data_IF_062589665974
#
_entry.id   IF_062589665974
#
_cell.length_a   1.000
_cell.length_b   1.000
_cell.length_c   1.000
_cell.angle_alpha   90.00
_cell.angle_beta   90.00
_cell.angle_gamma   90.00
#
_symmetry.space_group_name_H-M   'P 1'
#
loop_
_entity.id
_entity.type
_entity.pdbx_description
1 polymer ?
#
# COMPACT_ATOMS: atom_id res chain seq x y z
N UNK A 1 1.24 -34.43 -17.42
CA UNK A 1 1.19 -33.69 -16.47
C UNK A 1 1.82 -34.71 -15.13
N UNK A 2 3.01 -33.82 -14.94
CA UNK A 2 3.43 -34.74 -13.52
C UNK A 2 2.60 -34.09 -12.32
N UNK A 3 2.53 -35.11 -11.27
CA UNK A 3 2.31 -35.08 -9.73
C UNK A 3 1.71 -33.38 -9.20
N UNK A 4 3.34 -32.66 -9.49
CA UNK A 4 3.59 -31.49 -9.19
C UNK A 4 3.31 -30.59 -9.83
N UNK A 5 3.07 -30.89 -10.92
CA UNK A 5 2.78 -29.68 -11.98
C UNK A 5 1.17 -29.69 -11.98
N UNK A 6 0.29 -31.19 -11.79
CA UNK A 6 -1.14 -30.97 -11.58
C UNK A 6 -1.37 -30.60 -10.31
N UNK A 7 -0.86 -30.53 -9.34
CA UNK A 7 -1.23 -29.33 -7.71
C UNK A 7 -0.87 -28.44 -7.74
N UNK A 8 0.23 -27.71 -8.46
CA UNK A 8 0.06 -26.72 -8.52
C UNK A 8 -0.37 -25.74 -9.26
N UNK A 9 -1.00 -26.35 -10.44
CA UNK A 9 -2.10 -25.71 -11.43
C UNK A 9 -3.55 -26.17 -10.74
N UNK A 10 -3.32 -26.72 -9.76
CA UNK A 10 -4.87 -27.00 -9.36
C UNK A 10 -5.36 -25.60 -8.08
N UNK A 11 -4.00 -25.86 -7.43
CA UNK A 11 -4.07 -24.69 -6.33
C UNK A 11 -4.09 -23.21 -7.03
N UNK A 12 -3.46 -23.29 -8.08
CA UNK A 12 -3.86 -21.53 -8.80
C UNK A 12 -5.17 -21.61 -9.06
N UNK A 13 -5.65 -22.56 -10.20
CA UNK A 13 -7.06 -22.22 -10.81
C UNK A 13 -7.85 -22.03 -9.65
N UNK A 14 -8.22 -23.01 -8.55
CA UNK A 14 -9.40 -22.79 -7.04
C UNK A 14 -9.43 -21.37 -6.71
N UNK A 15 -7.57 -21.05 -6.17
CA UNK A 15 -7.11 -19.74 -6.36
C UNK A 15 -7.55 -18.29 -7.11
N UNK A 16 -7.70 -18.70 -8.38
CA UNK A 16 -8.16 -17.70 -9.53
C UNK A 16 -9.77 -17.81 -9.47
N UNK A 17 -10.72 -18.88 -9.13
CA UNK A 17 -11.69 -18.84 -9.61
C UNK A 17 -12.55 -17.91 -8.63
N UNK A 18 -12.13 -17.65 -7.19
CA UNK A 18 -12.67 -16.64 -6.49
C UNK A 18 -11.92 -15.88 -5.19
N UNK A 19 -12.25 -15.22 -4.68
CA UNK A 19 -10.97 -14.64 -3.62
C UNK A 19 -11.08 -15.50 -2.59
N UNK A 20 -10.17 -16.12 -1.75
CA UNK A 20 -9.97 -16.81 -1.09
C UNK A 20 -8.98 -16.19 0.00
N UNK A 21 -9.98 -15.96 1.74
CA UNK A 21 -8.47 -16.02 2.46
C UNK A 21 -9.32 -17.31 2.91
N UNK A 22 -8.12 -17.97 4.42
CA UNK A 22 -7.57 -18.88 4.58
C UNK A 22 -9.58 -19.58 5.36
N UNK A 23 -10.30 -19.11 5.55
CA UNK A 23 -11.30 -19.51 6.19
C UNK A 23 -12.17 -19.83 5.03
N UNK A 24 -12.49 -19.59 4.30
CA UNK A 24 -13.02 -19.37 2.63
C UNK A 24 -12.32 -20.38 1.78
N UNK A 25 -10.33 -20.61 1.76
CA UNK A 25 -10.39 -21.55 1.24
C UNK A 25 -10.31 -23.01 2.35
N UNK A 26 -10.23 -23.02 3.57
CA UNK A 26 -10.91 -24.19 4.04
C UNK A 26 -12.33 -24.91 3.97
N UNK A 27 -13.37 -23.62 3.71
CA UNK A 27 -14.77 -23.51 3.45
C UNK A 27 -14.74 -24.23 1.96
N UNK A 28 -14.00 -23.93 1.41
CA UNK A 28 -14.02 -24.27 0.00
C UNK A 28 -13.75 -25.84 -0.32
N UNK A 29 -12.49 -26.17 0.37
CA UNK A 29 -12.50 -28.06 0.51
C UNK A 29 -13.00 -28.26 1.44
N UNK A 30 -13.72 -28.24 2.02
CA UNK A 30 -14.67 -29.00 2.54
C UNK A 30 -16.14 -28.96 2.27
N UNK A 31 -16.57 -28.04 1.15
CA UNK A 31 -17.56 -28.22 0.06
C UNK A 31 -17.33 -29.12 -0.99
N UNK A 32 -15.71 -29.35 -1.49
CA UNK A 32 -15.16 -29.77 -2.65
C UNK A 32 -15.39 -31.49 -1.77
N UNK A 33 -14.59 -31.37 -0.63
CA UNK A 33 -14.50 -33.28 -0.64
C UNK A 33 -16.08 -33.89 -0.43
N UNK A 34 -17.41 -33.37 -0.32
CA UNK A 34 -18.31 -33.87 -1.03
C UNK A 34 -18.85 -34.05 -2.07
N UNK A 35 -18.31 -32.86 -2.89
CA UNK A 35 -19.12 -32.60 -4.45
C UNK A 35 -18.33 -33.14 -5.07
N UNK A 36 -17.03 -33.24 -5.13
CA UNK A 36 -15.93 -33.44 -5.79
C UNK A 36 -15.04 -34.26 -5.43
N UNK A 37 -15.12 -35.31 -4.60
CA UNK A 37 -13.75 -35.97 -3.90
C UNK A 37 -12.49 -36.07 -4.49
N UNK A 38 -12.72 -36.94 -5.75
CA UNK A 38 -11.70 -37.39 -6.50
C UNK A 38 -10.26 -36.19 -6.80
N UNK A 39 -10.67 -34.94 -6.93
CA UNK A 39 -9.94 -34.23 -7.10
C UNK A 39 -8.85 -33.29 -5.88
N UNK A 40 -9.69 -33.33 -4.89
CA UNK A 40 -9.21 -32.97 -3.54
C UNK A 40 -8.74 -34.19 -3.29
N UNK A 41 -8.91 -35.39 -3.19
CA UNK A 41 -8.09 -36.46 -2.54
C UNK A 41 -6.89 -36.89 -3.33
N UNK A 42 -6.78 -36.27 -4.98
CA UNK A 42 -5.73 -36.12 -5.55
C UNK A 42 -4.59 -35.36 -5.03
N UNK A 43 -5.23 -33.83 -4.65
CA UNK A 43 -4.11 -33.59 -3.89
C UNK A 43 -3.59 -33.62 -2.86
N UNK A 44 -4.41 -34.40 -1.84
CA UNK A 44 -4.47 -34.70 -0.42
C UNK A 44 -2.97 -35.62 -0.71
N UNK A 45 -2.93 -36.41 -1.66
CA UNK A 45 -1.96 -37.44 -1.43
C UNK A 45 -0.77 -36.83 -2.32
N UNK A 46 -0.86 -36.13 -3.18
CA UNK A 46 0.67 -35.71 -3.56
C UNK A 46 0.80 -34.69 -2.31
N UNK A 47 0.60 -33.68 -1.87
CA UNK A 47 1.04 -32.82 -0.79
C UNK A 47 1.13 -33.67 0.69
N UNK A 48 0.73 -34.48 1.05
CA UNK A 48 1.21 -35.84 2.08
C UNK A 48 2.31 -35.80 1.74
N UNK A 49 2.94 -36.54 0.45
CA UNK A 49 4.35 -37.01 0.62
C UNK A 49 5.22 -35.47 0.72
N UNK A 50 4.89 -34.50 0.79
CA UNK A 50 5.73 -33.34 1.07
C UNK A 50 5.95 -32.26 2.43
N UNK A 51 4.70 -33.64 3.10
CA UNK A 51 4.75 -32.93 4.72
C UNK A 51 6.06 -32.53 5.60
N UNK A 52 6.41 -31.83 5.81
CA UNK A 52 7.71 -32.02 6.96
C UNK A 52 7.34 -31.58 8.26
N UNK A 53 8.28 -32.50 9.02
CA UNK A 53 7.91 -32.27 10.69
C UNK A 53 7.81 -30.97 11.21
N UNK A 54 8.09 -30.18 10.76
CA UNK A 54 8.17 -28.78 10.82
C UNK A 54 7.08 -28.01 10.58
N UNK A 55 6.23 -28.68 9.74
CA UNK A 55 4.85 -28.35 9.42
C UNK A 55 3.47 -28.49 9.99
N UNK A 56 3.84 -29.76 10.93
CA UNK A 56 3.02 -30.65 11.83
C UNK A 56 2.79 -29.73 13.35
N UNK A 57 1.78 -28.79 13.56
CA UNK A 57 1.44 -28.74 14.90
C UNK A 57 1.98 -27.07 15.43
N UNK A 58 1.26 -26.02 14.02
CA UNK A 58 1.74 -24.74 14.02
C UNK A 58 0.38 -23.90 14.67
N UNK A 59 0.00 -22.92 15.59
CA UNK A 59 -0.65 -22.23 16.26
C UNK A 59 -2.14 -22.53 15.41
N UNK A 60 -1.99 -22.11 14.12
CA UNK A 60 -3.01 -21.86 13.02
C UNK A 60 -3.54 -23.22 12.68
N UNK A 61 -3.06 -24.13 12.97
CA UNK A 61 -3.44 -25.45 12.45
C UNK A 61 -4.59 -25.69 13.53
N UNK A 62 -4.57 -25.72 14.70
CA UNK A 62 -5.88 -25.84 15.40
C UNK A 62 -6.81 -25.33 14.73
N UNK A 63 -7.05 -24.05 14.57
CA UNK A 63 -8.22 -23.71 14.46
C UNK A 63 -8.71 -23.59 12.98
N UNK A 64 -7.95 -24.27 11.84
CA UNK A 64 -8.11 -24.60 10.50
C UNK A 64 -8.45 -26.06 10.63
N UNK A 65 -8.37 -27.02 11.46
CA UNK A 65 -8.37 -28.08 11.59
C UNK A 65 -9.80 -28.63 11.98
N UNK A 66 -10.92 -27.87 12.70
CA UNK A 66 -12.33 -27.85 13.56
C UNK A 66 -12.96 -28.11 11.94
N UNK A 67 -12.59 -27.28 10.53
CA UNK A 67 -13.20 -27.32 9.53
C UNK A 67 -12.96 -28.76 8.74
N UNK A 68 -12.37 -30.00 9.20
CA UNK A 68 -12.37 -31.19 8.71
C UNK A 68 -11.92 -32.59 9.80
N UNK A 69 -13.67 -32.57 10.45
CA UNK A 69 -13.22 -33.35 12.08
C UNK A 69 -13.56 -34.53 11.73
N UNK A 70 -13.79 -35.08 10.23
CA UNK A 70 -14.02 -36.36 9.45
C UNK A 70 -12.63 -37.13 9.15
N UNK A 71 -11.86 -36.00 8.90
CA UNK A 71 -10.20 -36.70 8.59
C UNK A 71 -9.50 -37.21 9.33
N UNK A 72 -8.31 -37.74 9.01
CA UNK A 72 -7.12 -38.38 9.74
C UNK A 72 -6.52 -36.81 10.44
N UNK A 73 -5.86 -37.06 11.48
CA UNK A 73 -4.95 -36.00 11.85
C UNK A 73 -3.96 -35.95 10.47
N UNK A 74 -3.00 -36.90 10.15
CA UNK A 74 -2.58 -36.56 9.02
C UNK A 74 -3.17 -36.11 7.69
N UNK A 75 -4.62 -35.98 6.90
CA UNK A 75 -4.94 -35.34 6.25
C UNK A 75 -5.60 -34.22 6.96
N UNK A 76 -6.05 -33.63 7.80
CA UNK A 76 -6.36 -32.53 8.00
C UNK A 76 -5.01 -31.58 8.23
N UNK A 77 -4.17 -32.32 8.95
CA UNK A 77 -2.68 -31.48 8.76
C UNK A 77 -2.18 -31.08 7.40
N UNK A 78 -2.71 -32.06 6.40
CA UNK A 78 -2.28 -31.65 4.42
C UNK A 78 -3.37 -30.53 4.22
N UNK A 79 -5.26 -30.89 4.45
CA UNK A 79 -6.05 -30.28 4.14
C UNK A 79 -5.50 -29.14 4.72
N UNK A 80 -5.07 -28.47 6.31
CA UNK A 80 -4.66 -26.95 6.32
C UNK A 80 -3.70 -26.35 5.60
N UNK A 81 -2.42 -27.17 5.20
CA UNK A 81 -1.38 -26.58 4.23
C UNK A 81 -2.08 -25.84 2.63
N UNK A 82 -2.95 -27.22 2.36
CA UNK A 82 -3.55 -27.03 1.15
C UNK A 82 -4.47 -25.56 1.27
N UNK A 83 -5.16 -25.30 2.39
CA UNK A 83 -5.84 -24.00 2.58
C UNK A 83 -5.12 -22.67 2.56
N UNK A 84 -3.94 -23.03 3.33
CA UNK A 84 -3.09 -21.85 3.39
C UNK A 84 -2.71 -21.86 1.73
N UNK A 85 -2.07 -22.70 1.17
CA UNK A 85 -1.51 -22.53 0.04
C UNK A 85 -2.58 -22.01 -1.15
N UNK A 86 -3.61 -22.20 -1.22
CA UNK A 86 -4.52 -21.62 -2.28
C UNK A 86 -5.20 -20.52 -1.65
N UNK A 87 -5.38 -19.76 -0.14
CA UNK A 87 -5.67 -18.60 0.44
C UNK A 87 -4.23 -17.38 -0.11
N UNK A 88 -3.27 -18.10 -0.09
CA UNK A 88 -1.99 -17.54 -0.78
C UNK A 88 -2.18 -17.22 -2.13
N UNK A 89 -1.96 -18.38 -2.55
CA UNK A 89 -2.14 -18.22 -4.06
C UNK A 89 -3.30 -17.08 -4.77
N UNK A 90 -4.49 -17.05 -4.03
CA UNK A 90 -5.82 -16.24 -4.04
C UNK A 90 -5.25 -14.96 -4.04
N UNK A 91 -4.67 -14.77 -2.62
CA UNK A 91 -4.03 -13.28 -1.87
C UNK A 91 -3.26 -12.80 -3.27
N UNK A 92 -2.04 -13.32 -3.79
CA UNK A 92 -1.59 -12.84 -4.73
C UNK A 92 -1.95 -13.02 -5.82
N UNK A 93 -2.60 -13.40 -6.32
CA UNK A 93 -3.44 -13.43 -7.66
C UNK A 93 -4.49 -11.97 -7.60
N UNK A 94 -5.70 -12.04 -6.18
CA UNK A 94 -6.13 -10.74 -6.45
C UNK A 94 -5.21 -9.69 -6.48
N UNK A 95 -4.65 -8.95 -5.45
CA UNK A 95 -3.36 -8.33 -5.62
C UNK A 95 -3.06 -8.00 -7.07
N UNK A 96 -2.09 -8.39 -7.69
CA UNK A 96 -2.33 -8.22 -9.09
C UNK A 96 -3.54 -7.60 -9.66
N UNK A 97 -4.59 -8.55 -9.66
CA UNK A 97 -5.57 -8.34 -10.54
C UNK A 97 -6.29 -6.59 -9.58
N UNK A 98 -6.03 -6.33 -8.66
CA UNK A 98 -6.37 -4.96 -8.02
C UNK A 98 -5.25 -3.69 -8.54
N UNK A 99 -4.49 -3.94 -9.06
CA UNK A 99 -3.64 -3.06 -9.72
C UNK A 99 -4.22 -2.70 -10.98
N UNK A 100 -4.56 -3.38 -11.54
CA UNK A 100 -5.66 -3.19 -13.00
C UNK A 100 -6.48 -1.95 -13.36
N UNK A 101 -6.40 -1.26 -14.04
CA UNK A 101 -7.44 -0.05 -14.65
C UNK A 101 -8.93 -0.68 -14.68
N UNK A 102 -9.96 0.37 -14.07
CA UNK A 102 -11.16 -0.10 -13.81
C UNK A 102 -11.71 -0.67 -15.40
N UNK A 103 -12.25 -1.52 -15.25
CA UNK A 103 -13.27 -2.06 -16.45
C UNK A 103 -14.45 -2.63 -15.81
N UNK A 104 -16.21 -2.48 -17.08
CA UNK A 104 -16.56 -3.01 -16.57
C UNK A 104 -17.33 -4.44 -16.02
N UNK A 105 -16.14 -5.16 -16.59
CA UNK A 105 -16.42 -6.14 -16.47
C UNK A 105 -16.51 -7.01 -14.83
N UNK A 106 -15.32 -6.17 -14.08
CA UNK A 106 -15.19 -6.40 -12.56
C UNK A 106 -16.55 -6.26 -11.74
N UNK A 107 -16.31 -6.74 -10.82
CA UNK A 107 -16.94 -7.34 -9.91
C UNK A 107 -17.92 -6.14 -9.26
N UNK A 108 -17.29 -5.12 -8.79
CA UNK A 108 -17.55 -3.64 -8.50
C UNK A 108 -18.96 -3.13 -9.26
N UNK A 109 -18.79 -3.35 -10.71
CA UNK A 109 -19.03 -2.49 -11.58
C UNK A 109 -20.53 -3.65 -12.26
N UNK A 110 -19.92 -4.67 -12.26
CA UNK A 110 -21.04 -5.80 -12.68
C UNK A 110 -22.10 -5.83 -11.50
N UNK A 111 -22.11 -5.49 -10.28
CA UNK A 111 -23.71 -5.01 -9.43
C UNK A 111 -23.58 -3.98 -9.06
N UNK A 112 -22.81 -3.00 -9.52
CA UNK A 112 -23.29 -1.35 -9.72
C UNK A 112 -22.93 -0.86 -10.77
N UNK A 113 -23.42 -0.93 -12.05
CA UNK A 113 -23.07 -0.26 -13.21
C UNK A 113 -22.89 0.76 -13.22
N UNK A 114 -23.70 1.50 -12.44
CA UNK A 114 -23.84 3.34 -12.07
C UNK A 114 -22.80 3.69 -11.60
N UNK A 115 -22.15 3.02 -10.75
CA UNK A 115 -20.58 3.46 -10.45
C UNK A 115 -19.55 3.47 -11.29
N UNK A 116 -19.19 2.93 -12.47
CA UNK A 116 -18.51 3.04 -13.22
C UNK A 116 -18.91 4.52 -14.05
N UNK A 117 -19.93 5.45 -14.24
CA UNK A 117 -20.11 7.23 -14.18
C UNK A 117 -19.89 7.70 -13.05
N UNK A 118 -18.96 7.18 -12.27
CA UNK A 118 -18.71 8.07 -10.89
C UNK A 118 -17.44 8.41 -11.21
N UNK A 119 -16.62 7.69 -11.71
CA UNK A 119 -14.94 7.89 -11.84
C UNK A 119 -14.64 9.38 -12.28
N UNK A 120 -13.25 9.84 -11.29
CA UNK A 120 -12.76 11.07 -11.83
C UNK A 120 -12.98 11.30 -13.39
N UNK A 121 -12.82 12.65 -13.56
CA UNK A 121 -12.82 12.89 -15.10
C UNK A 121 -11.30 13.53 -15.19
N UNK A 122 -10.64 13.06 -16.13
CA UNK A 122 -9.51 14.12 -16.72
C UNK A 122 -10.05 15.86 -16.90
N UNK A 123 -8.67 16.49 -17.44
CA UNK A 123 -8.83 17.57 -17.78
C UNK A 123 -9.36 17.55 -18.96
N UNK A 124 -9.41 16.73 -20.07
CA UNK A 124 -9.72 15.97 -21.48
C UNK A 124 -10.89 16.22 -21.55
N UNK A 125 -11.98 15.64 -20.26
CA UNK A 125 -13.10 15.17 -19.91
C UNK A 125 -13.13 13.35 -20.11
N UNK A 126 -11.86 12.45 -20.20
CA UNK A 126 -12.12 11.34 -20.40
C UNK A 126 -11.73 10.50 -18.84
N UNK A 127 -12.83 9.76 -18.74
CA UNK A 127 -12.61 9.01 -17.65
C UNK A 127 -11.21 8.41 -17.01
N UNK A 128 -11.02 8.84 -15.58
CA UNK A 128 -9.68 8.36 -15.32
C UNK A 128 -10.47 6.72 -14.49
N UNK A 129 -9.55 5.70 -15.35
CA UNK A 129 -9.65 4.15 -15.25
C UNK A 129 -9.38 4.08 -13.54
N UNK A 130 -8.66 5.08 -13.17
CA UNK A 130 -7.88 4.27 -11.91
C UNK A 130 -9.04 4.69 -10.04
N UNK A 131 -9.40 5.83 -10.43
CA UNK A 131 -9.93 6.72 -8.99
C UNK A 131 -11.84 6.92 -9.62
N UNK A 132 -12.47 6.49 -8.65
CA UNK A 132 -13.52 7.65 -7.93
C UNK A 132 -13.77 8.45 -7.36
N UNK A 133 -15.05 9.27 -7.94
CA UNK A 133 -14.80 10.39 -6.90
C UNK A 133 -15.46 9.43 -5.20
N UNK A 134 -14.66 10.36 -4.24
CA UNK A 134 -14.64 9.83 -2.99
C UNK A 134 -16.61 10.26 -2.69
N UNK A 135 -17.26 11.35 -2.65
CA UNK A 135 -18.59 11.87 -2.14
C UNK A 135 -19.44 10.65 -2.76
N UNK A 136 -18.93 9.76 -4.15
CA UNK A 136 -19.97 8.64 -4.20
C UNK A 136 -20.05 7.68 -3.75
N UNK A 137 -19.23 7.30 -2.57
CA UNK A 137 -19.53 6.30 -1.65
C UNK A 137 -19.45 6.82 -0.28
N UNK A 138 -19.44 6.02 0.30
CA UNK A 138 -19.82 6.91 2.42
C UNK A 138 -18.69 5.63 2.48
N UNK A 139 -17.73 6.64 3.00
CA UNK A 139 -16.41 6.41 3.61
C UNK A 139 -16.61 6.95 5.42
N UNK A 140 -16.51 6.67 6.43
CA UNK A 140 -16.57 6.80 7.47
C UNK A 140 -15.34 5.97 8.24
N UNK A 141 -14.20 6.37 8.14
CA UNK A 141 -13.29 5.26 9.31
C UNK A 141 -13.61 5.57 11.00
N UNK A 142 -13.61 4.81 11.37
CA UNK A 142 -13.45 4.71 13.05
C UNK A 142 -12.24 6.21 13.51
N UNK A 143 -12.05 6.58 14.54
CA UNK A 143 -11.12 7.54 14.83
C UNK A 143 -9.74 6.57 15.38
N UNK A 144 -8.65 6.65 14.57
CA UNK A 144 -7.33 5.80 14.81
C UNK A 144 -7.27 4.62 14.56
N UNK A 145 -8.06 4.45 13.39
CA UNK A 145 -8.55 3.18 12.05
C UNK A 145 -7.41 3.40 11.39
N UNK A 146 -5.90 3.31 11.38
CA UNK A 146 -5.66 3.35 9.93
C UNK A 146 -5.26 2.43 9.16
N UNK A 147 -6.32 1.18 9.58
CA UNK A 147 -6.32 -0.23 8.27
C UNK A 147 -7.86 -0.10 8.15
N UNK A 148 -8.38 0.75 8.26
CA UNK A 148 -9.60 0.72 7.94
C UNK A 148 -9.85 1.03 6.40
N UNK A 149 -10.70 0.18 5.94
CA UNK A 149 -10.84 -0.17 3.99
C UNK A 149 -12.61 0.14 3.51
N UNK A 150 -13.30 0.04 4.80
CA UNK A 150 -14.78 0.09 4.08
C UNK A 150 -15.36 1.41 3.73
N UNK A 151 -16.16 0.92 2.87
CA UNK A 151 -16.69 1.92 2.13
C UNK A 151 -17.97 1.07 1.67
N UNK A 152 -19.52 2.12 1.89
CA UNK A 152 -20.44 1.67 1.43
C UNK A 152 -21.28 2.60 0.64
N UNK A 153 -21.91 1.63 -0.90
CA UNK A 153 -22.62 1.99 -1.55
C UNK A 153 -24.02 1.26 -1.93
N UNK A 154 -24.89 1.49 -1.75
CA UNK A 154 -26.24 1.48 -2.28
C UNK A 154 -26.57 -0.10 -1.31
N UNK A 155 -26.37 -0.18 -0.15
CA UNK A 155 -26.36 -1.45 0.79
C UNK A 155 -25.39 -2.41 0.28
N UNK A 156 -24.25 -2.43 -0.23
CA UNK A 156 -23.53 -3.17 -0.90
C UNK A 156 -22.15 -2.46 0.07
N UNK A 157 -20.99 -3.40 1.22
CA UNK A 157 -19.93 -2.57 0.80
C UNK A 157 -18.82 -2.94 0.29
N UNK A 158 -17.94 -2.18 0.27
CA UNK A 158 -16.70 -2.37 -1.03
C UNK A 158 -15.18 -2.01 0.28
N UNK A 159 -14.06 -2.37 -0.57
CA UNK A 159 -13.08 -1.56 0.42
C UNK A 159 -12.27 -0.78 -0.80
N UNK A 160 -11.51 0.11 -0.07
CA UNK A 160 -10.62 0.89 -0.25
C UNK A 160 -9.08 0.13 -0.93
N UNK A 161 -8.12 0.58 -1.79
CA UNK A 161 -7.01 -0.35 -2.26
C UNK A 161 -5.94 -0.60 -0.85
N UNK A 162 -5.86 -1.83 -0.74
CA UNK A 162 -5.15 -2.06 0.57
C UNK A 162 -3.85 -1.48 0.96
N UNK A 163 -3.12 -0.41 0.30
CA UNK A 163 -2.48 0.06 0.58
C UNK A 163 -2.63 1.35 0.95
N UNK A 164 -3.62 2.19 0.86
CA UNK A 164 -3.89 3.44 1.29
C UNK A 164 -4.22 3.18 2.83
N UNK A 165 -3.55 3.57 3.30
CA UNK A 165 -4.00 4.33 5.15
C UNK A 165 -5.04 5.15 5.20
N UNK A 166 -6.31 4.74 5.77
CA UNK A 166 -7.43 5.23 6.30
C UNK A 166 -7.95 6.93 6.52
N UNK A 167 -6.34 6.94 7.62
CA UNK A 167 -6.06 8.19 8.21
C UNK A 167 -5.97 9.28 7.28
N UNK A 168 -5.17 8.96 6.09
CA UNK A 168 -5.18 9.64 4.81
C UNK A 168 -6.20 10.70 4.43
N UNK A 169 -6.98 9.72 3.87
CA UNK A 169 -8.51 9.73 3.39
C UNK A 169 -9.36 10.66 4.66
N UNK A 170 -9.09 9.98 5.94
CA UNK A 170 -9.73 10.59 6.82
C UNK A 170 -9.49 11.92 7.41
N UNK A 171 -8.05 12.57 6.89
CA UNK A 171 -7.99 14.09 7.47
C UNK A 171 -7.72 14.78 6.54
N UNK A 172 -7.99 14.42 5.19
CA UNK A 172 -8.34 14.97 4.40
C UNK A 172 -9.55 15.48 4.04
N UNK A 173 -10.28 15.16 4.71
CA UNK A 173 -12.31 14.81 4.65
C UNK A 173 -12.54 15.79 5.71
N UNK A 174 -11.62 15.65 6.81
CA UNK A 174 -12.11 16.43 8.03
C UNK A 174 -11.79 17.74 7.31
N UNK A 175 -10.71 18.30 6.90
CA UNK A 175 -9.74 19.51 6.45
C UNK A 175 -10.92 19.96 5.25
N UNK A 176 -11.22 19.19 3.95
CA UNK A 176 -11.71 20.12 3.00
C UNK A 176 -12.75 19.11 2.63
N UNK A 177 -13.54 18.43 3.24
CA UNK A 177 -14.67 18.15 2.78
C UNK A 177 -13.91 16.86 1.24
N UNK A 178 -15.55 16.19 0.69
CA UNK A 178 -14.93 14.94 -0.59
C UNK A 178 -15.01 15.36 -1.84
N UNK A 179 -15.47 16.57 -2.10
CA UNK A 179 -16.14 17.20 -3.34
C UNK A 179 -14.16 17.18 -4.59
N UNK A 180 -13.05 17.40 -3.69
CA UNK A 180 -11.98 17.58 -4.50
C UNK A 180 -11.43 16.65 -4.23
N UNK A 181 -11.90 15.73 -3.87
CA UNK A 181 -11.36 13.82 -3.24
C UNK A 181 -11.68 12.96 -4.65
N UNK A 182 -10.70 11.68 -4.39
CA UNK A 182 -11.09 11.01 -5.23
C UNK A 182 -9.96 9.69 -5.16
N UNK A 183 -10.46 8.39 -4.65
CA UNK A 183 -10.03 7.24 -4.48
C UNK A 183 -9.92 6.12 -5.40
N UNK A 184 -9.35 5.45 -5.04
CA UNK A 184 -9.16 4.00 -5.38
C UNK A 184 -10.06 2.95 -4.36
N UNK A 185 -11.02 2.51 -5.04
CA UNK A 185 -11.46 1.08 -4.23
C UNK A 185 -10.91 -0.02 -5.30
N UNK A 186 -10.80 -1.38 -4.21
CA UNK A 186 -10.98 -2.59 -4.89
C UNK A 186 -11.78 -3.13 -6.01
N UNK A 187 -11.41 -2.74 -7.44
CA UNK A 187 -12.60 -3.94 -8.17
C UNK A 187 -12.61 -5.09 -7.84
N UNK A 188 -12.42 -5.82 -7.40
CA UNK A 188 -13.02 -7.53 -7.11
C UNK A 188 -13.24 -7.76 -5.66
N UNK A 189 -13.51 -6.61 -4.86
CA UNK A 189 -14.30 -6.75 -3.39
C UNK A 189 -15.27 -6.19 -3.29
N UNK A 190 -16.93 -7.25 -2.98
CA UNK A 190 -17.69 -6.65 -2.89
C UNK A 190 -18.68 -7.39 -2.29
N UNK A 191 -19.46 -6.64 -1.24
CA UNK A 191 -19.68 -7.98 -0.33
C UNK A 191 -21.39 -7.06 0.14
N UNK A 192 -22.24 -7.71 0.57
CA UNK A 192 -23.55 -7.83 0.94
C UNK A 192 -23.45 -7.67 2.68
N UNK A 193 -22.57 -8.11 3.44
CA UNK A 193 -22.40 -8.30 4.62
C UNK A 193 -21.32 -7.35 4.83
N UNK A 194 -21.38 -6.48 6.05
CA UNK A 194 -19.96 -5.60 6.39
C UNK A 194 -18.78 -6.67 6.83
N UNK A 195 -17.58 -6.43 6.13
CA UNK A 195 -16.20 -6.93 6.93
C UNK A 195 -16.01 -6.81 8.09
N UNK A 196 -15.47 -7.77 8.89
CA UNK A 196 -15.20 -8.16 10.04
C UNK A 196 -13.98 -6.89 10.41
N UNK A 197 -14.38 -6.21 11.46
CA UNK A 197 -12.97 -5.34 11.89
C UNK A 197 -11.52 -5.68 12.15
N UNK A 198 -10.71 -5.31 11.11
CA UNK A 198 -9.39 -5.91 11.47
C UNK A 198 -8.99 -5.15 12.76
N UNK A 199 -8.60 -5.59 13.73
CA UNK A 199 -8.09 -6.01 14.71
C UNK A 199 -6.32 -6.69 15.07
N UNK A 200 -5.40 -5.83 14.78
CA UNK A 200 -4.06 -5.82 15.49
C UNK A 200 -3.46 -4.98 16.02
N UNK A 201 -2.14 -5.17 17.05
CA UNK A 201 -1.69 -4.69 18.23
C UNK A 201 -0.77 -3.62 17.15
N UNK A 202 -0.71 -2.61 17.66
CA UNK A 202 0.52 -1.29 16.91
C UNK A 202 0.78 -0.98 18.19
N UNK A 203 2.24 -0.57 18.80
CA UNK A 203 2.93 -0.67 19.53
C UNK A 203 3.21 1.22 19.16
N UNK A 204 2.40 2.02 20.05
CA UNK A 204 2.70 3.54 19.36
C UNK A 204 3.66 4.50 20.18
N UNK A 205 4.72 5.00 19.98
CA UNK A 205 5.29 5.78 20.91
C UNK A 205 4.86 7.81 20.17
N UNK A 206 4.54 8.37 21.47
CA UNK A 206 4.58 9.92 20.35
C UNK A 206 5.79 10.50 20.06
N UNK A 207 5.99 11.35 19.28
CA UNK A 207 7.38 12.41 19.31
C UNK A 207 6.97 13.72 19.99
N UNK A 208 7.59 14.53 20.38
CA UNK A 208 7.90 15.72 20.67
C UNK A 208 7.88 17.15 19.94
N UNK A 209 6.59 17.96 20.58
CA UNK A 209 5.65 18.94 19.89
C UNK A 209 6.70 20.28 19.29
N UNK A 210 7.32 21.07 19.27
CA UNK A 210 7.70 22.53 19.34
C UNK A 210 8.83 23.04 18.82
N UNK A 211 8.98 23.13 17.35
CA UNK A 211 10.25 23.78 16.64
C UNK A 211 9.96 24.48 15.06
N UNK A 212 8.56 23.82 14.71
CA UNK A 212 8.54 24.34 13.36
C UNK A 212 8.36 25.66 13.01
N UNK A 213 8.44 26.62 13.75
CA UNK A 213 7.87 28.22 13.36
C UNK A 213 8.49 29.03 12.51
N UNK A 214 9.62 28.75 11.67
CA UNK A 214 10.03 30.03 11.03
C UNK A 214 10.55 30.14 9.70
N UNK A 215 10.32 28.78 9.17
CA UNK A 215 10.50 27.93 7.58
C UNK A 215 10.68 29.60 6.52
N UNK A 216 12.07 29.44 5.15
CA UNK A 216 12.48 30.03 4.63
C UNK A 216 13.46 29.30 3.12
N UNK A 217 12.94 29.17 2.23
CA UNK A 217 13.96 28.90 1.07
C UNK A 217 13.54 29.21 -0.06
N UNK A 218 14.74 30.05 -1.33
CA UNK A 218 14.78 30.21 -2.70
C UNK A 218 14.67 29.89 -3.91
N UNK A 219 14.44 30.77 -5.09
CA UNK A 219 14.52 30.23 -6.21
C UNK A 219 16.02 29.42 -7.15
N UNK A 220 15.31 28.74 -8.02
CA UNK A 220 16.75 28.06 -8.88
C UNK A 220 17.47 27.32 -8.16
N UNK A 221 17.20 26.54 -6.90
CA UNK A 221 18.14 25.16 -6.64
C UNK A 221 17.19 24.23 -7.19
N UNK A 222 18.11 23.07 -7.28
CA UNK A 222 17.53 21.61 -7.29
C UNK A 222 18.32 20.85 -5.83
N UNK A 223 17.03 20.57 -4.68
CA UNK A 223 17.72 20.09 -3.89
C UNK A 223 16.58 18.28 -3.85
N UNK A 224 17.36 17.65 -3.27
CA UNK A 224 16.54 16.12 -2.84
C UNK A 224 17.72 15.60 -2.19
N UNK A 225 16.68 14.68 -1.21
CA UNK A 225 17.65 13.42 -0.11
C UNK A 225 17.12 12.18 -0.61
N UNK A 226 18.09 11.37 -0.10
CA UNK A 226 18.12 10.12 -0.06
C UNK A 226 18.53 9.73 1.20
N UNK A 227 17.85 8.72 1.98
CA UNK A 227 17.88 8.47 2.99
C UNK A 227 17.68 7.14 3.24
N UNK A 228 18.49 6.37 3.70
CA UNK A 228 19.16 4.60 3.88
C UNK A 228 18.86 4.35 5.13
N UNK A 229 17.98 3.51 5.93
CA UNK A 229 18.08 2.84 7.06
C UNK A 229 19.42 1.89 7.32
N UNK A 230 20.67 2.27 7.81
CA UNK A 230 21.56 1.25 7.62
C UNK A 230 21.58 -0.09 8.61
N UNK A 231 21.93 -1.37 8.06
CA UNK A 231 21.67 -2.39 8.39
C UNK A 231 22.58 -2.60 9.52
N UNK A 232 21.93 -2.11 10.77
CA UNK A 232 22.58 -2.34 12.29
C UNK A 232 22.48 -3.87 12.35
N UNK A 233 23.14 -4.33 13.14
CA UNK A 233 22.77 -5.52 14.31
C UNK A 233 22.36 -4.93 15.45
N UNK A 234 21.44 -6.01 16.07
CA UNK A 234 20.38 -6.02 17.29
C UNK A 234 21.76 -5.72 18.15
N UNK A 235 23.06 -5.97 18.11
CA UNK A 235 23.66 -5.51 19.45
C UNK A 235 24.27 -3.94 19.04
N UNK A 236 24.39 -3.92 17.93
CA UNK A 236 24.76 -2.51 16.81
C UNK A 236 23.50 -0.97 17.75
N UNK A 237 22.26 -1.68 17.74
CA UNK A 237 21.30 -0.77 17.92
C UNK A 237 20.77 -0.96 19.46
N UNK A 238 21.63 -1.99 20.51
CA UNK A 238 21.14 -1.92 21.70
C UNK A 238 21.44 -0.57 22.52
N UNK A 239 20.28 0.02 23.26
CA UNK A 239 20.50 1.20 24.45
C UNK A 239 20.90 2.55 23.57
N UNK A 240 20.50 2.51 22.38
CA UNK A 240 19.84 3.54 21.28
C UNK A 240 18.66 3.45 20.71
N UNK A 241 17.47 4.02 20.89
CA UNK A 241 16.17 3.96 20.62
C UNK A 241 15.95 4.00 18.79
N UNK A 242 16.67 5.63 18.88
CA UNK A 242 16.69 5.81 17.23
C UNK A 242 17.12 4.81 16.40
N UNK A 243 18.66 4.32 16.70
CA UNK A 243 19.31 3.37 16.42
C UNK A 243 18.19 2.22 15.97
N UNK A 244 17.26 1.42 17.18
CA UNK A 244 16.44 0.69 17.48
C UNK A 244 15.37 0.58 16.40
N UNK A 245 14.63 1.76 16.64
CA UNK A 245 13.60 2.21 15.32
C UNK A 245 14.30 1.80 14.11
N UNK A 246 15.35 2.66 13.50
CA UNK A 246 15.99 2.44 12.55
C UNK A 246 15.96 0.50 11.56
N UNK A 247 16.59 0.08 12.82
CA UNK A 247 16.50 -1.46 12.60
C UNK A 247 15.34 -2.41 12.52
N UNK A 248 14.38 -1.41 13.29
CA UNK A 248 13.40 -2.40 13.41
C UNK A 248 12.56 -2.06 12.18
N UNK A 249 12.70 -0.91 11.49
CA UNK A 249 12.43 -0.53 10.08
C UNK A 249 12.53 -1.37 9.22
N UNK A 250 13.89 -1.80 9.27
CA UNK A 250 14.86 -2.28 7.98
C UNK A 250 14.34 -3.83 8.29
N UNK A 251 14.57 -4.19 9.50
CA UNK A 251 14.19 -5.70 9.46
C UNK A 251 12.81 -6.05 9.24
N UNK A 252 11.94 -5.39 9.72
CA UNK A 252 10.41 -5.99 10.41
C UNK A 252 9.61 -5.17 8.58
N UNK A 253 9.89 -4.21 8.72
CA UNK A 253 8.81 -3.84 7.31
C UNK A 253 9.48 -3.63 5.80
N UNK A 254 11.02 -4.48 5.96
CA UNK A 254 11.93 -4.21 5.06
C UNK A 254 12.05 -2.83 4.09
N UNK A 255 11.84 -1.58 4.50
CA UNK A 255 12.42 -0.52 4.57
C UNK A 255 13.94 -0.16 3.51
N UNK A 256 13.64 0.38 2.76
CA UNK A 256 15.38 0.67 2.21
C UNK A 256 15.82 2.03 2.03
N UNK A 257 14.95 2.59 1.32
CA UNK A 257 15.22 4.04 1.21
C UNK A 257 13.97 5.37 0.80
N UNK A 258 14.20 6.20 1.27
CA UNK A 258 12.95 7.54 0.60
C UNK A 258 13.90 8.31 -0.28
N UNK A 259 13.27 8.37 -1.81
CA UNK A 259 14.21 9.44 -1.89
C UNK A 259 12.85 10.63 -2.72
N UNK A 260 13.55 11.61 -2.90
CA UNK A 260 12.76 12.91 -2.89
C UNK A 260 13.40 13.75 -4.02
N UNK A 261 12.60 14.66 -4.65
CA UNK A 261 13.12 15.20 -5.60
C UNK A 261 11.83 16.13 -6.28
N UNK A 262 12.50 17.70 -6.36
CA UNK A 262 11.67 18.60 -6.65
C UNK A 262 12.31 19.07 -8.11
N UNK A 263 11.38 19.73 -8.75
CA UNK A 263 11.51 20.21 -10.25
C UNK A 263 10.85 21.59 -10.46
N UNK A 264 11.28 23.07 -10.89
CA UNK A 264 10.65 24.24 -11.15
C UNK A 264 10.71 23.96 -12.88
N UNK A 265 9.59 24.01 -13.30
CA UNK A 265 9.48 24.12 -14.99
C UNK A 265 8.78 25.24 -15.16
N UNK A 266 9.71 26.21 -16.27
CA UNK A 266 9.00 27.47 -16.94
C UNK A 266 7.60 26.78 -18.12
N UNK A 267 6.52 26.98 -17.90
CA UNK A 267 5.69 26.93 -18.62
C UNK A 267 5.30 27.99 -19.38
N UNK A 268 5.55 28.88 -20.25
CA UNK A 268 5.64 30.13 -20.53
C UNK A 268 5.53 31.02 -19.73
N UNK A 269 4.56 32.34 -19.24
CA UNK A 269 4.79 32.91 -18.36
C UNK A 269 4.55 32.61 -17.03
N UNK A 270 4.19 31.00 -16.79
CA UNK A 270 4.18 30.09 -15.43
C UNK A 270 4.90 29.41 -14.82
N UNK A 271 5.10 29.21 -13.61
CA UNK A 271 6.63 28.81 -12.83
C UNK A 271 5.30 27.52 -12.20
N UNK A 272 5.66 26.18 -12.74
CA UNK A 272 5.07 24.79 -12.35
C UNK A 272 5.98 24.18 -11.54
N UNK A 273 5.73 23.55 -10.62
CA UNK A 273 6.06 23.20 -9.43
C UNK A 273 5.75 21.50 -9.19
N UNK A 274 6.52 20.90 -9.46
CA UNK A 274 6.07 19.36 -9.76
C UNK A 274 7.61 18.69 -8.36
N UNK A 275 6.50 17.98 -7.73
CA UNK A 275 7.67 16.73 -6.33
C UNK A 275 7.31 15.68 -6.74
N UNK A 276 7.96 14.61 -6.21
CA UNK A 276 7.84 13.05 -6.01
C UNK A 276 8.85 12.69 -4.71
N UNK A 277 7.79 12.13 -4.04
CA UNK A 277 8.57 11.33 -2.78
C UNK A 277 8.14 9.66 -3.21
N UNK A 278 9.38 8.92 -2.67
CA UNK A 278 9.37 7.65 -2.81
C UNK A 278 10.22 6.86 -1.86
N UNK A 279 9.31 6.00 -1.32
CA UNK A 279 9.77 5.46 -0.15
C UNK A 279 9.51 3.61 -1.12
N UNK A 280 10.98 2.67 -0.83
CA UNK A 280 10.82 2.02 -1.09
C UNK A 280 11.09 1.06 -0.11
N UNK A 281 10.14 -0.36 -0.33
CA UNK A 281 10.18 -1.06 0.80
C UNK A 281 10.14 -3.00 0.04
N UNK A 282 10.91 -3.89 0.73
CA UNK A 282 10.93 -5.10 0.69
C UNK A 282 10.24 -6.07 1.29
N UNK A 283 9.14 -5.09 1.64
CA UNK A 283 8.03 -6.16 2.26
C UNK A 283 6.92 -7.02 1.72
N UNK A 284 6.82 -6.97 0.21
CA UNK A 284 6.74 -8.36 -0.64
C UNK A 284 7.59 -8.99 -1.24
N UNK A 285 8.78 -9.12 -0.57
CA UNK A 285 9.76 -9.60 -1.80
C UNK A 285 9.95 -11.27 -1.97
N UNK A 286 9.06 -11.90 -0.93
CA UNK A 286 8.84 -13.65 -0.81
C UNK A 286 7.90 -13.21 -1.72
N UNK A 287 6.57 -13.15 -2.28
CA UNK A 287 5.67 -12.47 -3.06
C UNK A 287 6.72 -12.15 -4.60
N UNK A 288 7.87 -11.53 -4.92
CA UNK A 288 8.43 -10.98 -5.95
C UNK A 288 8.74 -9.59 -5.91
N UNK A 289 7.91 -9.00 -5.28
CA UNK A 289 7.45 -7.78 -5.69
C UNK A 289 8.84 -6.74 -4.63
N UNK A 290 9.00 -5.47 -5.78
CA UNK A 290 9.18 -4.76 -4.24
C UNK A 290 8.47 -3.88 -4.53
N UNK A 291 7.96 -2.64 -3.50
CA UNK A 291 6.92 -2.03 -3.53
C UNK A 291 7.24 -0.19 -2.83
N UNK A 292 6.75 0.29 -3.88
CA UNK A 292 7.14 1.69 -4.05
C UNK A 292 6.14 2.41 -3.56
N UNK A 293 6.11 3.04 -2.24
CA UNK A 293 4.83 3.84 -1.86
C UNK A 293 5.44 5.20 -2.48
N UNK A 294 4.64 5.89 -3.49
CA UNK A 294 4.99 7.58 -3.94
C UNK A 294 4.09 8.44 -3.46
N UNK A 295 4.59 9.79 -3.60
CA UNK A 295 3.69 10.83 -3.24
C UNK A 295 4.07 11.85 -4.74
N UNK A 296 3.30 12.17 -5.30
CA UNK A 296 3.32 13.05 -6.39
C UNK A 296 2.47 13.98 -5.93
N UNK A 297 3.09 15.50 -6.64
CA UNK A 297 2.47 16.89 -5.97
C UNK A 297 2.41 17.35 -7.22
N UNK A 298 1.55 18.61 -7.43
CA UNK A 298 2.04 19.77 -8.76
C UNK A 298 1.77 21.25 -8.35
N UNK A 299 2.35 22.27 -8.35
CA UNK A 299 1.61 23.34 -8.06
C UNK A 299 1.90 23.97 -8.90
N UNK A 300 1.27 25.45 -9.49
CA UNK A 300 1.28 26.14 -10.60
C UNK A 300 1.64 27.80 -9.62
N UNK A 301 2.70 28.44 -10.74
CA UNK A 301 3.12 30.11 -9.92
C UNK A 301 3.51 29.69 -8.09
N UNK A 302 3.67 28.71 -7.88
CA UNK A 302 4.62 28.68 -6.37
C UNK A 302 5.85 29.07 -6.09
N UNK A 303 6.43 30.07 -7.04
CA UNK A 303 8.21 30.63 -6.55
C UNK A 303 8.16 31.45 -5.87
N UNK A 304 8.70 31.06 -4.98
CA UNK A 304 9.56 32.23 -3.69
C UNK A 304 7.77 32.70 -3.20
N UNK A 305 7.35 31.74 -2.78
CA UNK A 305 6.07 31.46 -1.71
C UNK A 305 6.48 30.65 -0.67
N UNK A 306 6.55 31.16 0.52
CA UNK A 306 5.94 30.31 1.58
C UNK A 306 5.29 29.12 1.29
N UNK A 307 5.53 27.60 2.19
CA UNK A 307 5.06 26.69 1.48
C UNK A 307 3.46 26.34 2.19
N UNK A 308 3.07 27.39 3.42
CA UNK A 308 1.93 27.03 4.07
C UNK A 308 1.20 28.11 3.02
N UNK A 309 1.33 28.82 1.86
CA UNK A 309 0.49 29.73 1.68
C UNK A 309 0.34 29.21 -0.08
N UNK A 310 1.52 27.60 -0.35
CA UNK A 310 1.21 27.33 -1.76
C UNK A 310 0.18 26.56 -1.49
N UNK A 311 -0.94 26.43 -2.77
CA UNK A 311 -1.85 25.64 -2.98
C UNK A 311 -1.38 24.64 -3.92
N UNK A 312 -1.55 23.35 -3.58
CA UNK A 312 -1.43 22.32 -4.95
C UNK A 312 -2.41 22.08 -6.24
N UNK A 313 -2.16 22.30 -7.27
CA UNK A 313 -3.19 21.62 -8.30
C UNK A 313 -3.35 20.32 -7.86
N UNK A 314 -2.51 19.54 -7.66
CA UNK A 314 -3.10 18.10 -7.05
C UNK A 314 -2.18 18.10 -5.90
N UNK A 315 -2.48 16.48 -5.19
CA UNK A 315 -1.60 15.44 -4.69
C UNK A 315 -2.13 14.05 -5.31
N UNK A 316 -1.14 13.21 -5.77
CA UNK A 316 -1.57 11.74 -5.86
C UNK A 316 -1.01 10.92 -4.82
N UNK A 317 -1.44 9.96 -4.00
CA UNK A 317 -0.74 8.58 -3.59
C UNK A 317 -0.51 7.62 -4.65
N UNK A 318 0.38 7.20 -4.62
CA UNK A 318 0.56 5.63 -5.85
C UNK A 318 1.44 4.57 -4.94
N UNK A 319 1.39 3.76 -5.65
CA UNK A 319 1.65 2.45 -5.22
C UNK A 319 2.49 2.47 -6.55
N UNK A 320 3.79 2.29 -6.56
CA UNK A 320 4.65 1.60 -7.35
C UNK A 320 5.22 -0.03 -7.36
N UNK A 321 4.99 -1.10 -8.33
CA UNK A 321 5.08 -2.46 -7.61
C UNK A 321 6.08 -2.95 -9.49
N UNK A 322 7.20 -3.21 -8.60
CA UNK A 322 8.39 -3.60 -9.17
C UNK A 322 8.52 -5.34 -9.53
N UNK A 323 8.57 -5.49 -10.30
CA UNK A 323 9.10 -7.30 -10.71
C UNK A 323 10.44 -7.81 -11.30
N UNK A 324 10.63 -8.78 -10.77
CA UNK A 324 11.77 -9.81 -12.05
C UNK A 324 13.07 -8.65 -12.12
N UNK A 325 13.69 -8.19 -13.04
CA UNK A 325 14.77 -7.55 -13.10
C UNK A 325 14.70 -6.29 -13.10
N UNK A 326 12.88 -5.61 -12.91
CA UNK A 326 12.56 -4.40 -12.84
C UNK A 326 13.19 -3.64 -11.34
N UNK A 327 13.37 -4.56 -10.37
CA UNK A 327 12.95 -4.93 -9.13
C UNK A 327 15.09 -4.16 -8.72
N UNK A 328 16.02 -5.14 -9.77
CA UNK A 328 17.13 -4.74 -9.44
C UNK A 328 17.89 -3.50 -10.15
N UNK A 329 17.50 -3.36 -10.81
CA UNK A 329 17.26 -1.82 -11.81
C UNK A 329 16.74 -0.58 -10.73
N UNK A 330 15.78 -0.58 -10.16
CA UNK A 330 15.17 0.31 -9.40
C UNK A 330 15.76 0.22 -8.15
N UNK A 331 16.30 -0.34 -7.71
CA UNK A 331 17.08 -0.54 -6.07
C UNK A 331 18.87 0.02 -6.56
N UNK A 332 19.01 -0.09 -7.57
CA UNK A 332 20.39 0.60 -8.07
C UNK A 332 19.97 1.74 -8.99
N UNK A 333 18.95 2.15 -9.52
CA UNK A 333 19.00 3.76 -9.60
C UNK A 333 18.46 5.01 -8.45
N UNK A 334 18.56 6.19 -8.94
CA UNK A 334 17.71 7.27 -7.99
C UNK A 334 16.83 8.31 -9.05
N UNK A 335 15.71 8.89 -8.57
CA UNK A 335 15.34 10.15 -8.79
C UNK A 335 15.61 10.99 -8.85
N UNK A 336 17.10 11.18 -8.00
CA UNK A 336 17.76 12.76 -7.70
C UNK A 336 18.74 12.70 -9.06
N UNK A 337 19.12 11.82 -9.80
CA UNK A 337 20.02 12.20 -11.11
C UNK A 337 18.94 13.16 -11.78
N UNK A 338 17.79 13.21 -12.00
CA UNK A 338 16.94 13.99 -12.89
C UNK A 338 17.18 12.88 -13.72
N UNK A 339 17.56 11.70 -14.24
CA UNK A 339 17.44 11.03 -15.33
C UNK A 339 16.13 9.62 -15.15
N UNK A 340 15.77 9.60 -16.12
CA UNK A 340 14.70 8.73 -16.15
C UNK A 340 14.51 7.26 -15.59
N UNK A 341 14.15 7.17 -13.94
CA UNK A 341 14.10 6.10 -13.95
C UNK A 341 13.69 4.76 -14.50
N UNK A 342 13.84 3.52 -13.80
CA UNK A 342 13.32 2.45 -14.51
C UNK A 342 11.36 2.05 -13.82
N UNK A 343 10.51 2.45 -14.97
CA UNK A 343 9.38 2.33 -15.09
C UNK A 343 8.99 1.18 -14.27
N UNK A 344 7.75 1.18 -13.19
CA UNK A 344 7.31 0.30 -12.37
C UNK A 344 6.52 -0.74 -13.18
N UNK A 345 6.65 -2.22 -13.10
CA UNK A 345 5.63 -3.17 -13.30
C UNK A 345 3.93 -3.01 -13.52
N UNK A 346 3.80 -2.22 -12.22
CA UNK A 346 2.21 -1.42 -12.08
C UNK A 346 2.58 -0.16 -11.65
N UNK A 347 1.78 1.23 -11.88
CA UNK A 347 1.80 2.46 -11.02
C UNK A 347 0.07 2.19 -10.77
N UNK A 348 -0.10 2.61 -9.93
CA UNK A 348 -1.47 2.57 -9.23
C UNK A 348 -2.01 3.88 -8.53
N UNK A 349 -2.83 4.80 -9.00
CA UNK A 349 -3.02 6.02 -7.67
C UNK A 349 -3.95 5.68 -6.83
N UNK A 350 -3.93 5.49 -5.66
CA UNK A 350 -4.24 5.63 -4.49
C UNK A 350 -5.59 6.32 -3.86
N UNK A 351 -5.40 7.73 -4.14
CA UNK A 351 -6.26 9.00 -3.69
C UNK A 351 -5.19 9.70 -4.23
N UNK A 352 -6.16 10.90 -4.71
CA UNK A 352 -5.92 11.98 -5.39
C UNK A 352 -6.66 13.61 -4.92
N UNK A 353 -5.82 14.26 -4.37
CA UNK A 353 -6.32 15.48 -3.57
C UNK A 353 -6.49 16.77 -4.67
N UNK A 354 -7.35 17.30 -5.30
CA UNK A 354 -7.23 18.85 -5.85
C UNK A 354 -7.62 20.01 -4.67
N UNK A 355 -6.40 21.15 -4.74
CA UNK A 355 -6.68 21.87 -4.37
C UNK A 355 -6.13 22.37 -2.53
N UNK A 356 -5.68 21.33 -2.22
CA UNK A 356 -5.02 21.16 -1.27
C UNK A 356 -4.12 22.10 -1.01
N UNK A 357 -3.76 22.37 0.59
CA UNK A 357 -2.30 23.05 0.67
C UNK A 357 -0.91 22.12 0.60
N UNK A 358 0.08 23.06 0.14
CA UNK A 358 1.43 22.29 0.36
C UNK A 358 2.12 21.64 2.05
N UNK A 359 1.31 22.46 2.63
CA UNK A 359 1.94 22.00 4.03
C UNK A 359 1.65 20.95 4.48
N UNK A 360 -0.01 20.53 3.96
CA UNK A 360 -0.27 19.00 4.19
C UNK A 360 0.41 17.93 3.77
N UNK A 361 1.64 18.01 2.60
CA UNK A 361 2.44 17.11 2.34
C UNK A 361 2.90 16.22 3.73
N UNK A 362 3.77 17.07 4.64
CA UNK A 362 4.10 16.68 6.17
C UNK A 362 3.44 15.46 6.72
N UNK A 363 2.10 15.88 6.79
CA UNK A 363 1.34 15.36 7.53
C UNK A 363 1.16 13.79 6.75
N UNK A 364 0.36 14.46 5.43
CA UNK A 364 0.35 13.29 4.80
C UNK A 364 1.40 12.18 4.65
N UNK A 365 2.63 12.81 4.49
CA UNK A 365 3.81 11.61 4.54
C UNK A 365 4.37 11.02 5.61
N UNK A 366 4.14 11.34 6.95
CA UNK A 366 3.99 10.60 8.17
C UNK A 366 2.67 9.68 8.33
N UNK A 367 1.76 9.67 7.67
CA UNK A 367 0.80 8.96 7.47
C UNK A 367 0.88 7.91 6.53
N UNK A 368 1.35 8.44 5.47
CA UNK A 368 1.58 7.45 4.09
C UNK A 368 3.09 6.38 4.35
N UNK A 369 3.70 6.82 4.54
CA UNK A 369 5.21 6.15 4.61
C UNK A 369 4.98 5.44 6.23
N UNK A 370 5.94 4.13 5.79
CA UNK A 370 5.90 3.42 6.86
C UNK A 370 7.58 3.81 7.49
N UNK A 371 8.09 4.68 7.65
CA UNK A 371 9.43 5.04 7.37
C UNK A 371 9.19 5.87 8.67
N UNK A 372 8.89 6.11 9.97
CA UNK A 372 9.22 7.33 10.66
C UNK A 372 10.55 7.82 11.10
N UNK A 373 11.30 7.44 10.56
CA UNK A 373 12.77 8.08 10.70
C UNK A 373 13.34 8.80 9.90
N UNK A 374 13.08 7.90 8.15
CA UNK A 374 13.63 8.72 7.22
C UNK A 374 12.71 10.01 6.92
N UNK A 375 11.17 9.88 7.15
CA UNK A 375 10.83 11.15 7.00
C UNK A 375 10.65 12.19 7.88
N UNK A 376 10.93 11.03 9.19
CA UNK A 376 11.36 12.52 10.23
C UNK A 376 12.91 13.31 9.62
N UNK A 377 14.13 12.56 9.40
CA UNK A 377 15.17 12.68 9.37
C UNK A 377 15.06 13.84 8.03
N UNK A 378 14.33 13.50 6.42
CA UNK A 378 14.21 14.23 5.72
C UNK A 378 12.99 15.35 6.00
N UNK A 379 12.39 15.32 6.90
CA UNK A 379 11.70 16.67 7.07
C UNK A 379 12.76 17.61 8.40
N UNK A 380 13.28 16.90 9.17
CA UNK A 380 14.65 17.69 9.67
C UNK A 380 15.52 18.27 8.85
N UNK A 381 15.89 18.12 7.89
CA UNK A 381 17.18 18.04 6.96
C UNK A 381 16.85 19.13 6.33
N UNK A 382 15.47 19.37 5.73
CA UNK A 382 14.55 20.62 5.23
C UNK A 382 14.46 21.83 5.81
N UNK A 383 14.84 21.54 7.00
CA UNK A 383 14.54 22.83 8.28
C UNK A 383 15.94 23.10 8.84
N UNK A 384 16.70 22.40 8.46
CA UNK A 384 17.74 22.38 9.14
C UNK A 384 19.09 23.49 8.88
N UNK A 385 18.66 24.51 8.00
CA UNK A 385 19.23 25.80 7.74
C UNK A 385 19.10 26.91 8.69
N UNK A 386 17.85 27.32 9.46
CA UNK A 386 17.25 27.77 10.16
C UNK A 386 18.27 27.61 11.70
N UNK A 387 19.30 26.60 12.15
CA UNK A 387 19.71 26.68 13.26
C UNK A 387 21.05 27.65 13.76
N UNK A 388 21.15 27.68 12.69
CA UNK A 388 23.15 28.46 12.84
C UNK A 388 23.19 29.77 12.38
N UNK A 389 22.46 30.46 11.83
CA UNK A 389 22.31 32.06 11.98
C UNK A 389 22.02 32.69 13.08
N UNK A 390 21.38 32.03 13.91
CA UNK A 390 21.19 32.83 15.33
C UNK A 390 22.01 32.47 16.45
N UNK A 391 23.16 31.77 16.11
CA UNK A 391 24.23 32.45 16.98
C UNK A 391 25.56 33.66 16.92
N UNK A 392 24.98 33.99 15.69
CA UNK A 392 25.92 34.94 14.64
C UNK A 392 25.59 37.09 15.02
N UNK A 393 24.19 37.00 15.61
CA UNK A 393 23.59 37.94 15.82
C UNK A 393 23.15 38.50 17.20
N UNK A 394 24.19 37.82 18.16
CA UNK A 394 23.96 38.11 19.53
C UNK A 394 25.17 39.19 20.33
#
# INVERSE_FOLDING_TARGET
>A
MDDLEFYEKSIQRIAESQRLDLINAATYLQNQLVNDPNIIMRLITIRRQLLTKEEVGTGLEYYIRAFFPQQTEEEQSTLVRISLEISDASRIFYKYLSFNEYHPSQPIFQHHPDLFGKLRRKSSGNPDLELLRLDAVAFDPPLNSPKYRTCKYKGSFLLTASYLNAMVPYFLIHKYGTEHLYIRLDPYCISNNEPPPLVEEEFVQPPNPHWIERLLIYPNQHEGSELFLPSYTIEEAAGDDWKYQQWFEYCRYGIRKLQVVATMKNEGSKKHFSMSLEELSEEDIEDGNLIGRMIHLDAIDSYDMPFEKVRLNHLDLAINVYRGNSIQERMNSTLTSGKRITDATYRTHLIRADNIMFSDLLEIAHIFFKSKTMVKEWIDYQFQFLAKGAENDS
#
